data_IF_214633233864
#
_entry.id   IF_214633233864
#
_cell.length_a   1.000
_cell.length_b   1.000
_cell.length_c   1.000
_cell.angle_alpha   90.00
_cell.angle_beta   90.00
_cell.angle_gamma   90.00
#
_symmetry.space_group_name_H-M   'P 1'
#
loop_
_entity.id
_entity.type
_entity.pdbx_description
1 polymer ?
#
# COMPACT_ATOMS: atom_id res chain seq x y z
N UNK A 1 76.18 12.79 8.82
CA UNK A 1 75.73 11.67 8.06
C UNK A 1 75.37 10.76 8.81
N UNK A 2 74.00 10.54 9.13
CA UNK A 2 73.74 8.99 9.47
C UNK A 2 72.81 8.43 8.59
N UNK A 3 72.61 7.64 7.95
CA UNK A 3 72.20 6.56 7.96
C UNK A 3 70.30 6.75 8.15
N UNK A 4 69.39 6.27 6.91
CA UNK A 4 67.92 5.75 7.13
C UNK A 4 67.75 4.99 6.05
N UNK A 5 67.75 3.36 5.68
CA UNK A 5 66.67 2.11 5.77
C UNK A 5 65.76 2.43 4.80
N UNK A 6 66.07 0.99 3.89
CA UNK A 6 64.93 0.62 2.85
C UNK A 6 63.81 -0.07 3.89
N UNK A 7 62.22 0.42 3.45
CA UNK A 7 61.73 0.01 3.80
C UNK A 7 60.99 -1.81 3.38
N UNK A 8 60.82 -2.27 4.11
CA UNK A 8 60.66 -3.87 3.31
C UNK A 8 59.10 -3.74 2.78
N UNK A 9 59.11 -4.78 1.40
CA UNK A 9 57.68 -4.84 0.87
C UNK A 9 56.98 -6.78 1.87
N UNK A 10 55.90 -6.37 1.90
CA UNK A 10 55.41 -6.88 2.69
C UNK A 10 53.95 -7.71 1.65
N UNK A 11 54.30 -8.85 1.14
CA UNK A 11 53.29 -10.23 1.01
C UNK A 11 52.49 -10.66 1.80
N UNK A 12 50.92 -10.26 1.25
CA UNK A 12 50.13 -10.73 1.93
C UNK A 12 49.31 -12.26 1.11
N UNK A 13 49.56 -13.12 2.53
CA UNK A 13 49.19 -14.43 1.78
C UNK A 13 47.66 -14.83 2.14
N UNK A 14 47.30 -15.02 0.92
CA UNK A 14 45.64 -15.14 0.75
C UNK A 14 45.39 -16.78 1.57
N UNK A 15 44.64 -16.80 2.12
CA UNK A 15 44.08 -17.94 2.79
C UNK A 15 42.67 -18.42 2.24
N UNK A 16 42.53 -19.32 1.36
CA UNK A 16 41.53 -20.29 0.78
C UNK A 16 40.88 -20.72 2.35
N UNK A 17 39.50 -20.62 2.58
CA UNK A 17 39.05 -21.61 3.71
C UNK A 17 37.93 -22.11 3.17
N UNK A 18 38.18 -23.19 2.60
CA UNK A 18 36.84 -24.58 2.36
C UNK A 18 36.43 -24.04 4.10
N UNK A 19 35.03 -24.02 3.53
CA UNK A 19 33.59 -24.34 4.96
C UNK A 19 32.84 -24.79 4.07
N UNK A 20 32.62 -25.84 5.00
CA UNK A 20 32.28 -27.59 4.79
C UNK A 20 30.62 -27.52 4.32
N UNK A 21 29.96 -28.37 3.68
CA UNK A 21 28.50 -28.77 3.46
C UNK A 21 28.31 -29.39 4.97
N UNK A 22 27.00 -28.72 5.48
CA UNK A 22 26.79 -28.97 6.40
C UNK A 22 24.75 -29.26 6.29
N UNK A 23 24.78 -30.67 5.88
CA UNK A 23 23.44 -31.07 5.39
C UNK A 23 22.38 -30.58 6.66
N UNK A 24 21.42 -29.78 6.44
CA UNK A 24 20.13 -29.46 7.34
C UNK A 24 19.25 -30.33 6.95
N UNK A 25 19.01 -31.61 7.65
CA UNK A 25 18.11 -32.18 8.49
C UNK A 25 16.75 -31.30 8.62
N UNK A 26 15.54 -31.46 7.58
CA UNK A 26 14.65 -30.43 7.74
C UNK A 26 14.01 -31.21 8.81
N UNK A 27 13.51 -31.25 9.74
CA UNK A 27 12.62 -31.20 11.11
C UNK A 27 10.94 -30.97 10.32
N UNK A 28 10.45 -31.48 9.59
CA UNK A 28 8.88 -30.98 9.93
C UNK A 28 8.60 -31.22 10.73
N UNK A 29 8.28 -29.75 11.14
CA UNK A 29 7.34 -29.56 12.55
C UNK A 29 6.12 -29.64 12.27
N UNK A 30 5.37 -29.94 11.97
CA UNK A 30 3.80 -30.60 11.82
C UNK A 30 3.21 -29.47 12.68
N UNK A 31 3.01 -28.38 12.55
CA UNK A 31 2.13 -27.22 13.44
C UNK A 31 0.63 -27.59 13.42
N UNK A 32 -0.36 -28.50 14.30
CA UNK A 32 -1.40 -28.72 14.15
C UNK A 32 -2.07 -27.65 14.41
N UNK A 33 -2.76 -26.36 13.50
CA UNK A 33 -3.42 -24.98 14.09
C UNK A 33 -4.86 -25.59 14.50
N UNK A 34 -5.61 -26.33 15.35
CA UNK A 34 -6.46 -26.26 15.54
C UNK A 34 -6.59 -24.80 16.36
N UNK A 35 -6.87 -24.11 15.29
CA UNK A 35 -7.77 -22.65 16.01
C UNK A 35 -9.63 -22.93 15.55
N UNK A 36 -10.39 -23.53 15.80
CA UNK A 36 -11.68 -23.07 16.11
C UNK A 36 -12.54 -21.67 16.32
N UNK A 37 -12.50 -20.98 15.87
CA UNK A 37 -13.28 -19.22 16.10
C UNK A 37 -14.49 -20.07 16.83
N UNK A 38 -15.17 -19.86 18.37
CA UNK A 38 -16.44 -19.97 18.45
C UNK A 38 -16.90 -18.59 17.96
N UNK A 39 -17.52 -18.83 17.42
CA UNK A 39 -18.42 -17.65 16.47
C UNK A 39 -19.71 -17.53 17.72
N UNK A 40 -19.30 -16.42 18.82
CA UNK A 40 -20.11 -15.34 19.71
C UNK A 40 -21.28 -14.98 18.33
N UNK A 41 -22.62 -15.28 18.08
CA UNK A 41 -23.77 -15.17 17.91
C UNK A 41 -24.17 -13.68 18.75
N UNK A 42 -24.08 -12.79 17.89
CA UNK A 42 -24.32 -10.71 18.13
C UNK A 42 -25.56 -11.43 18.06
N UNK A 43 -26.66 -10.45 18.48
CA UNK A 43 -28.34 -10.70 18.93
C UNK A 43 -28.45 -9.77 17.64
N UNK A 44 -29.54 -10.22 16.73
CA UNK A 44 -30.11 -10.00 15.62
C UNK A 44 -31.34 -8.42 16.41
N UNK A 45 -30.49 -7.36 15.48
CA UNK A 45 -31.43 -6.33 16.15
C UNK A 45 -32.44 -6.20 15.01
N UNK A 46 -33.76 -6.30 15.37
CA UNK A 46 -34.75 -6.45 14.46
C UNK A 46 -35.39 -5.01 14.31
N UNK A 47 -34.42 -4.69 13.00
CA UNK A 47 -35.02 -3.15 12.40
C UNK A 47 -36.35 -3.53 12.12
N UNK A 48 -37.06 -2.64 13.15
CA UNK A 48 -38.25 -2.25 12.71
C UNK A 48 -38.80 -0.98 11.56
N UNK A 49 -39.52 -1.54 11.03
CA UNK A 49 -40.24 -1.61 9.98
C UNK A 49 -40.70 0.25 10.11
N UNK A 50 -40.22 1.22 9.54
CA UNK A 50 -40.44 2.76 9.62
C UNK A 50 -41.50 2.62 8.36
N UNK A 51 -42.74 3.14 8.74
CA UNK A 51 -43.85 2.99 7.94
C UNK A 51 -43.70 4.57 6.64
N UNK A 52 -43.76 4.46 5.51
CA UNK A 52 -43.44 5.42 5.10
C UNK A 52 -44.70 6.51 4.68
N UNK A 53 -44.99 7.61 5.08
CA UNK A 53 -45.81 8.83 4.55
C UNK A 53 -46.09 8.83 2.93
N UNK A 54 -47.32 8.63 2.93
CA UNK A 54 -48.10 8.51 1.59
C UNK A 54 -47.56 10.00 1.43
N UNK A 55 -46.86 10.59 0.60
CA UNK A 55 -46.65 12.02 0.36
C UNK A 55 -47.54 11.91 -1.14
N UNK A 56 -48.52 12.58 -0.90
CA UNK A 56 -49.70 13.23 -2.10
C UNK A 56 -49.14 14.18 -2.73
N UNK A 57 -49.97 13.64 -4.49
CA UNK A 57 -50.10 14.84 -5.27
C UNK A 57 -50.64 16.09 -4.99
N UNK A 58 -50.03 16.91 -5.45
CA UNK A 58 -50.34 18.24 -6.17
C UNK A 58 -49.53 18.90 -7.57
N UNK A 59 -50.03 18.42 -8.45
CA UNK A 59 -49.05 18.86 -9.76
C UNK A 59 -49.82 20.06 -10.00
N UNK A 60 -48.76 21.11 -10.16
CA UNK A 60 -48.98 22.24 -10.54
C UNK A 60 -48.38 22.37 -11.70
N UNK A 61 -48.70 22.57 -12.96
CA UNK A 61 -48.37 22.56 -14.28
C UNK A 61 -48.11 24.17 -14.98
N UNK A 62 -47.30 24.67 -14.61
CA UNK A 62 -47.02 25.78 -15.15
C UNK A 62 -46.50 25.69 -16.56
N UNK A 63 -47.01 25.48 -17.63
CA UNK A 63 -46.52 25.24 -19.14
C UNK A 63 -46.00 27.03 -19.03
N UNK A 64 -44.62 27.21 -18.98
CA UNK A 64 -44.22 28.61 -19.54
C UNK A 64 -43.64 28.33 -20.90
N UNK A 65 -44.22 29.48 -21.77
CA UNK A 65 -43.80 29.78 -22.97
C UNK A 65 -42.00 29.38 -23.15
N UNK A 66 -41.67 28.03 -24.35
CA UNK A 66 -40.61 27.90 -24.30
C UNK A 66 -39.97 28.80 -25.65
N UNK A 67 -39.20 29.79 -25.17
CA UNK A 67 -38.22 30.72 -26.37
C UNK A 67 -37.34 29.74 -26.43
N UNK A 68 -36.63 29.61 -27.44
CA UNK A 68 -35.87 29.01 -28.14
C UNK A 68 -34.39 29.30 -27.86
N UNK A 69 -34.03 29.18 -26.55
CA UNK A 69 -32.22 29.44 -26.22
C UNK A 69 -31.26 28.25 -26.80
N UNK A 70 -31.32 28.86 -27.72
CA UNK A 70 -30.12 27.64 -28.49
C UNK A 70 -29.00 27.63 -27.95
N UNK A 71 -28.67 28.46 -27.01
CA UNK A 71 -26.93 28.51 -26.43
C UNK A 71 -26.90 28.25 -25.21
N UNK A 72 -27.95 27.86 -24.49
CA UNK A 72 -27.90 27.59 -23.14
C UNK A 72 -27.18 26.04 -22.75
N UNK A 73 -28.22 25.43 -24.04
CA UNK A 73 -28.25 23.72 -23.85
C UNK A 73 -26.77 23.06 -23.74
N UNK A 74 -25.53 23.73 -24.15
CA UNK A 74 -24.69 23.74 -24.36
C UNK A 74 -23.70 23.54 -22.90
N UNK A 75 -24.27 24.28 -22.46
CA UNK A 75 -23.47 24.99 -20.92
C UNK A 75 -24.57 23.53 -19.98
N UNK A 76 -25.80 23.31 -20.22
CA UNK A 76 -26.53 22.23 -19.28
C UNK A 76 -26.10 20.94 -19.94
N UNK A 77 -25.64 20.91 -20.68
CA UNK A 77 -25.12 19.84 -21.14
C UNK A 77 -23.42 19.21 -20.46
N UNK A 78 -22.94 20.46 -20.37
CA UNK A 78 -21.67 20.02 -19.94
C UNK A 78 -21.43 20.05 -18.59
N UNK A 79 -22.63 20.65 -17.57
CA UNK A 79 -23.02 20.33 -16.20
C UNK A 79 -22.91 19.25 -15.88
N UNK A 80 -24.44 18.43 -16.68
CA UNK A 80 -24.52 16.84 -16.29
C UNK A 80 -23.40 15.86 -16.68
N UNK A 81 -22.31 16.29 -17.70
CA UNK A 81 -21.30 15.71 -17.77
C UNK A 81 -20.38 15.51 -16.46
N UNK A 82 -20.41 16.83 -16.23
CA UNK A 82 -19.23 16.77 -14.49
C UNK A 82 -19.82 16.33 -13.30
N UNK A 83 -21.48 16.23 -12.98
CA UNK A 83 -21.77 15.70 -12.46
C UNK A 83 -21.72 14.00 -12.21
N UNK A 84 -21.67 13.96 -13.89
CA UNK A 84 -21.99 12.05 -13.56
C UNK A 84 -20.41 11.75 -13.36
N UNK A 85 -19.52 12.73 -13.98
CA UNK A 85 -17.75 11.92 -14.00
C UNK A 85 -18.04 12.37 -12.25
N UNK A 86 -18.06 13.25 -11.47
CA UNK A 86 -17.82 13.39 -9.92
C UNK A 86 -18.76 12.00 -9.31
N UNK A 87 -19.55 11.47 -9.69
CA UNK A 87 -20.23 10.38 -9.19
C UNK A 87 -19.07 8.85 -9.24
N UNK A 88 -19.15 8.71 -10.52
CA UNK A 88 -17.94 7.75 -11.17
C UNK A 88 -17.12 7.56 -10.28
N UNK A 89 -16.20 8.94 -10.44
CA UNK A 89 -14.83 9.17 -9.52
C UNK A 89 -15.41 9.17 -8.11
N UNK A 90 -16.33 9.16 -7.34
CA UNK A 90 -16.47 8.97 -6.04
C UNK A 90 -16.26 7.37 -5.87
N UNK A 91 -17.23 7.22 -6.82
CA UNK A 91 -17.43 5.12 -6.67
C UNK A 91 -15.89 4.91 -6.52
N UNK A 92 -15.30 5.37 -8.00
CA UNK A 92 -14.12 4.39 -7.58
C UNK A 92 -13.17 4.82 -6.36
N UNK A 93 -12.91 5.78 -6.00
CA UNK A 93 -12.21 5.98 -4.69
C UNK A 93 -12.50 5.57 -3.66
N UNK A 94 -14.06 4.88 -3.68
CA UNK A 94 -14.19 4.67 -2.95
C UNK A 94 -14.35 2.95 -2.33
N UNK A 95 -13.81 2.53 -3.94
CA UNK A 95 -13.11 0.87 -4.47
C UNK A 95 -11.98 0.43 -4.23
N UNK A 96 -11.05 2.20 -4.27
CA UNK A 96 -9.74 1.64 -4.08
C UNK A 96 -9.08 2.63 -3.27
N UNK A 97 -8.75 2.35 -2.05
CA UNK A 97 -9.21 3.58 -1.60
C UNK A 97 -7.17 3.85 -1.31
N UNK A 98 -6.06 2.92 -1.93
CA UNK A 98 -5.00 3.25 -2.16
C UNK A 98 -4.85 4.34 -3.12
N UNK A 99 -5.22 5.55 -2.70
CA UNK A 99 -4.79 6.84 -3.27
C UNK A 99 -2.99 7.22 -3.46
N UNK A 100 -1.83 6.72 -2.74
CA UNK A 100 -1.22 7.05 -2.93
C UNK A 100 -0.13 6.90 -4.12
N UNK A 101 -0.95 6.52 -5.42
CA UNK A 101 -0.51 7.02 -6.96
C UNK A 101 -1.07 8.13 -7.38
N UNK A 102 -2.12 8.41 -6.86
CA UNK A 102 -2.91 9.47 -7.47
C UNK A 102 -2.21 10.85 -7.19
N UNK A 103 -2.01 11.16 -5.80
CA UNK A 103 -1.23 12.40 -5.88
C UNK A 103 0.03 12.63 -6.75
N UNK A 104 0.44 11.52 -7.11
CA UNK A 104 1.73 11.77 -8.51
C UNK A 104 0.90 12.47 -9.69
N UNK A 105 -0.32 12.19 -9.98
CA UNK A 105 -1.38 13.32 -11.09
C UNK A 105 -1.42 14.50 -11.57
N UNK A 106 -1.55 15.14 -10.28
CA UNK A 106 -2.10 16.44 -10.24
C UNK A 106 -0.39 16.99 -9.69
N UNK A 107 0.67 16.56 -9.83
CA UNK A 107 2.40 17.40 -10.29
C UNK A 107 2.88 17.25 -11.50
N UNK A 108 1.54 17.88 -12.47
CA UNK A 108 1.77 18.11 -13.18
C UNK A 108 2.54 19.89 -14.12
N UNK A 109 3.81 19.97 -13.25
CA UNK A 109 4.91 21.16 -13.60
C UNK A 109 5.75 20.95 -13.44
N UNK A 110 6.87 20.51 -14.16
CA UNK A 110 8.35 20.82 -13.82
C UNK A 110 9.01 20.51 -12.60
N UNK A 111 9.76 19.08 -12.35
CA UNK A 111 10.74 18.78 -11.62
C UNK A 111 11.60 17.26 -12.46
N UNK A 112 12.21 17.78 -12.54
CA UNK A 112 13.18 16.59 -13.24
C UNK A 112 13.17 15.63 -12.51
N UNK A 113 12.12 14.23 -13.16
CA UNK A 113 12.22 13.30 -12.46
C UNK A 113 13.81 12.65 -12.84
N UNK A 114 14.92 12.26 -11.95
CA UNK A 114 16.20 11.50 -12.37
C UNK A 114 15.27 9.87 -12.04
N UNK A 115 14.76 9.24 -12.52
CA UNK A 115 14.72 7.91 -13.03
C UNK A 115 16.10 7.30 -12.42
N UNK A 116 16.52 7.07 -11.57
CA UNK A 116 18.10 6.15 -11.40
C UNK A 116 17.22 4.89 -11.81
N UNK A 117 17.05 4.57 -12.88
CA UNK A 117 17.36 2.97 -13.55
C UNK A 117 18.25 2.25 -12.71
N UNK A 118 18.34 2.09 -11.44
CA UNK A 118 18.62 0.81 -11.49
C UNK A 118 17.18 -0.20 -11.02
N UNK A 119 17.40 -0.92 -12.36
CA UNK A 119 17.04 -2.01 -12.01
C UNK A 119 17.74 -3.21 -10.74
N UNK A 120 17.91 -2.75 -9.73
CA UNK A 120 17.95 -2.93 -8.37
C UNK A 120 17.04 -4.13 -7.47
N UNK A 121 16.80 -5.23 -7.84
CA UNK A 121 16.40 -6.25 -7.05
C UNK A 121 16.55 -5.93 -5.56
N UNK A 122 16.58 -5.35 -4.52
CA UNK A 122 16.90 -4.45 -3.81
C UNK A 122 16.02 -3.56 -2.90
N UNK A 123 15.70 -3.39 -2.24
CA UNK A 123 15.53 -1.82 -1.40
C UNK A 123 16.71 -0.91 -1.22
N UNK A 124 16.11 0.16 -0.40
CA UNK A 124 17.19 0.79 -0.01
C UNK A 124 17.95 0.68 0.66
N UNK A 125 18.19 -0.78 1.95
CA UNK A 125 18.93 -1.22 2.85
C UNK A 125 19.45 -2.32 2.44
N UNK A 126 19.80 -2.91 1.28
CA UNK A 126 20.16 -3.59 0.44
C UNK A 126 19.18 -5.40 0.62
N UNK A 127 18.27 -4.71 1.00
CA UNK A 127 16.55 -5.90 1.54
C UNK A 127 16.41 -6.62 0.04
N UNK A 128 16.78 -7.84 -0.60
CA UNK A 128 16.53 -8.51 -1.93
C UNK A 128 14.87 -8.62 -1.75
N UNK A 129 14.59 -8.15 -2.88
CA UNK A 129 12.74 -8.03 -3.34
C UNK A 129 12.37 -9.66 -2.90
N UNK A 130 10.73 -9.13 -2.44
CA UNK A 130 10.03 -9.77 -1.94
C UNK A 130 10.70 -10.55 -0.38
N UNK A 131 11.64 -9.72 -0.20
CA UNK A 131 12.29 -10.60 1.78
C UNK A 131 12.08 -9.74 2.39
N UNK A 132 12.09 -9.76 3.62
CA UNK A 132 11.97 -9.30 4.72
C UNK A 132 13.25 -8.37 5.35
N UNK A 133 12.97 -6.91 5.48
CA UNK A 133 13.85 -6.17 6.07
C UNK A 133 14.77 -7.09 7.07
N UNK A 134 16.34 -6.28 8.09
CA UNK A 134 16.77 -6.59 8.65
C UNK A 134 15.81 -5.68 10.35
N UNK A 135 15.48 -4.62 9.55
CA UNK A 135 14.48 -3.98 10.39
C UNK A 135 12.82 -4.23 10.03
N UNK A 136 12.50 -4.65 11.26
CA UNK A 136 11.29 -5.29 11.19
C UNK A 136 10.46 -3.95 11.54
N UNK A 137 9.55 -3.56 11.15
CA UNK A 137 8.47 -4.60 10.50
C UNK A 137 8.85 -4.55 8.83
N UNK A 138 9.37 -4.12 8.58
CA UNK A 138 9.36 -3.83 7.15
C UNK A 138 9.72 -5.24 5.87
N UNK A 139 9.35 -4.82 4.55
CA UNK A 139 9.10 -6.19 3.46
C UNK A 139 9.18 -5.14 2.50
N UNK A 140 10.26 -6.02 1.61
CA UNK A 140 10.95 -4.98 0.63
C UNK A 140 9.98 -5.42 -0.66
N UNK A 141 8.89 -4.40 -1.80
CA UNK A 141 8.03 -4.60 -2.61
C UNK A 141 8.64 -3.73 -3.65
N UNK A 142 8.82 -3.90 -4.85
CA UNK A 142 9.26 -2.51 -5.77
C UNK A 142 10.84 -1.96 -5.45
N UNK A 143 11.56 -2.39 -4.54
CA UNK A 143 12.06 -1.30 -4.47
C UNK A 143 11.91 -0.88 -3.20
N UNK A 144 10.87 -0.80 -2.74
CA UNK A 144 10.15 0.13 -1.64
C UNK A 144 9.84 -0.20 -0.17
N UNK A 145 10.41 0.06 1.09
CA UNK A 145 10.31 -0.57 2.29
C UNK A 145 8.70 -0.35 2.64
N UNK A 146 8.02 -1.49 2.87
CA UNK A 146 6.78 -1.00 2.90
C UNK A 146 6.63 -1.71 4.43
N UNK A 147 5.38 -1.07 5.35
CA UNK A 147 5.32 -2.03 6.94
C UNK A 147 4.43 -3.20 6.79
N UNK A 148 4.98 -4.37 6.73
CA UNK A 148 3.99 -5.50 6.33
C UNK A 148 4.34 -6.53 7.81
N UNK A 149 4.21 -6.57 9.08
CA UNK A 149 4.35 -7.01 10.33
C UNK A 149 3.99 -8.22 10.03
N UNK A 150 2.89 -8.65 9.51
CA UNK A 150 2.01 -9.84 9.35
C UNK A 150 2.87 -10.85 8.64
N UNK A 151 3.56 -10.25 7.22
CA UNK A 151 4.93 -10.98 6.88
C UNK A 151 6.13 -11.12 7.43
N UNK A 152 6.57 -10.29 7.82
CA UNK A 152 7.83 -10.13 8.92
C UNK A 152 8.31 -10.39 10.13
N UNK A 153 6.69 -10.49 10.48
CA UNK A 153 6.62 -10.40 12.37
C UNK A 153 6.96 -8.74 12.86
N UNK A 154 7.08 -8.60 14.23
CA UNK A 154 8.18 -8.04 15.08
C UNK A 154 8.79 -7.76 16.05
N UNK A 155 10.13 -6.69 16.09
CA UNK A 155 10.85 -6.79 16.89
C UNK A 155 10.79 -6.99 18.54
N UNK A 156 11.40 -7.57 19.27
CA UNK A 156 11.26 -8.09 20.38
C UNK A 156 11.05 -6.93 21.30
N UNK A 157 9.83 -6.98 21.99
CA UNK A 157 8.82 -6.13 22.71
C UNK A 157 7.97 -5.43 22.08
N UNK A 158 7.67 -6.06 21.16
CA UNK A 158 6.23 -5.79 20.26
C UNK A 158 5.52 -6.68 20.01
N UNK A 159 4.26 -5.81 20.03
CA UNK A 159 3.03 -7.39 19.35
C UNK A 159 2.57 -6.68 18.15
N UNK A 160 2.55 -7.73 17.45
CA UNK A 160 1.35 -7.35 15.90
C UNK A 160 0.17 -6.64 16.55
N UNK A 161 0.26 -5.49 15.22
CA UNK A 161 -1.16 -4.90 15.08
C UNK A 161 -1.35 -4.70 13.87
N UNK A 162 -2.17 -5.58 13.30
CA UNK A 162 -2.62 -5.21 12.15
C UNK A 162 -0.93 -6.05 10.48
N UNK A 163 -0.48 -4.49 10.33
CA UNK A 163 0.17 -4.33 9.41
C UNK A 163 1.63 -3.95 10.27
N UNK A 164 1.59 -3.03 11.74
CA UNK A 164 2.40 -2.48 12.39
C UNK A 164 2.75 -3.39 13.30
N UNK A 165 3.84 -2.61 14.50
CA UNK A 165 4.40 -3.37 15.25
C UNK A 165 3.80 -2.32 16.73
N UNK A 166 3.33 -2.49 17.50
CA UNK A 166 3.06 -2.36 18.82
C UNK A 166 3.96 -2.23 20.09
N UNK A 167 4.07 -1.48 20.74
CA UNK A 167 4.96 -1.95 21.77
C UNK A 167 4.06 -2.35 23.19
N UNK A 168 4.69 -3.66 23.34
CA UNK A 168 4.25 -4.33 24.03
C UNK A 168 3.82 -3.26 25.94
#
# INVERSE_FOLDING_TARGET
MPSRKRGAKKTVKKEESLVDENTAVFKETVYNVESKPELKETPVIAINTIEQPALNETSVIETSEKKPMKKEIKVLVILVIILLIVDVLSLYLYYKPDLSEFTNFFKFKSGKVVEDSNNSNECKDGTMQDSCSKDKPYYCVDGNLLKKAATCGCPSGYKLDFQDCKKI
#
